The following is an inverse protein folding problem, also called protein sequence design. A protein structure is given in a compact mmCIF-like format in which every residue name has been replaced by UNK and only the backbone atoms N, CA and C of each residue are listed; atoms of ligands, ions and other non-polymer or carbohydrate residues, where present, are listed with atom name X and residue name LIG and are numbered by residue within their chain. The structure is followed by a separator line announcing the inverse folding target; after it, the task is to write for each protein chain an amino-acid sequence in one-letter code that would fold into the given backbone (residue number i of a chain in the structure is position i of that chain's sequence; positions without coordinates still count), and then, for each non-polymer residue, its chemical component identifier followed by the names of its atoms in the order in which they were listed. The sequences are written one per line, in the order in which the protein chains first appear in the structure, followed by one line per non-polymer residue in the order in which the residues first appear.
data_IF_156447350626
#
_entry.id   IF_156447350626
#
_cell.length_a   1.000
_cell.length_b   1.000
_cell.length_c   1.000
_cell.angle_alpha   90.00
_cell.angle_beta   90.00
_cell.angle_gamma   90.00
#
_symmetry.space_group_name_H-M   'P 1'
#
loop_
_entity.id
_entity.type
_entity.pdbx_description
1 polymer ?
#
# COMPACT_ATOMS: atom_id res chain seq x y z
N UNK A 1 49.15 -50.55 39.52
CA UNK A 1 47.98 -50.65 38.51
C UNK A 1 46.91 -49.63 39.08
N UNK A 2 46.44 -49.39 38.43
CA UNK A 2 45.13 -48.32 38.54
C UNK A 2 44.42 -48.33 37.32
N UNK A 3 42.71 -49.48 37.88
CA UNK A 3 41.83 -49.53 36.22
C UNK A 3 41.17 -48.08 36.73
N UNK A 4 41.05 -47.55 34.85
CA UNK A 4 40.68 -46.51 34.87
C UNK A 4 38.84 -47.61 34.61
N UNK A 5 37.78 -47.67 35.09
CA UNK A 5 36.38 -47.45 34.51
C UNK A 5 36.12 -46.84 32.97
N UNK A 6 35.67 -46.83 32.17
CA UNK A 6 35.01 -46.47 31.19
C UNK A 6 33.99 -45.65 31.75
N UNK A 7 33.67 -44.30 31.51
CA UNK A 7 32.42 -43.63 32.07
C UNK A 7 31.53 -43.63 30.49
N UNK A 8 31.08 -44.57 29.97
CA UNK A 8 29.88 -44.83 28.98
C UNK A 8 28.88 -43.63 29.13
N UNK A 9 29.46 -42.65 28.51
CA UNK A 9 28.65 -41.23 28.11
C UNK A 9 26.55 -41.38 27.28
N UNK A 10 26.37 -41.60 28.70
CA UNK A 10 24.83 -40.98 28.70
C UNK A 10 24.46 -39.82 27.70
N UNK A 11 25.96 -39.20 27.59
CA UNK A 11 25.27 -37.98 26.34
C UNK A 11 25.34 -38.65 24.72
N UNK A 12 25.69 -39.29 25.00
CA UNK A 12 25.61 -39.70 22.97
C UNK A 12 24.41 -40.05 22.79
N UNK A 13 23.89 -40.75 23.37
CA UNK A 13 22.52 -41.07 22.96
C UNK A 13 21.39 -40.53 23.08
N UNK A 14 21.88 -39.54 24.27
CA UNK A 14 20.89 -37.93 24.44
C UNK A 14 21.13 -37.10 23.02
N UNK A 15 22.33 -37.07 22.50
CA UNK A 15 22.82 -36.12 21.02
C UNK A 15 21.92 -36.77 20.02
N UNK A 16 22.08 -38.53 20.12
CA UNK A 16 21.25 -38.98 18.29
C UNK A 16 19.74 -38.54 18.43
N UNK A 17 19.17 -38.95 19.62
CA UNK A 17 17.68 -38.74 19.93
C UNK A 17 17.48 -36.97 19.62
N UNK A 18 18.51 -36.06 19.96
CA UNK A 18 17.91 -34.80 19.78
C UNK A 18 18.03 -34.56 18.20
N UNK A 19 19.30 -34.84 17.42
CA UNK A 19 19.87 -35.39 16.09
C UNK A 19 18.66 -35.86 15.14
N UNK A 20 17.47 -37.06 15.44
CA UNK A 20 16.67 -38.10 14.98
C UNK A 20 15.46 -37.08 14.95
N UNK A 21 15.52 -36.40 15.91
CA UNK A 21 14.48 -34.60 16.22
C UNK A 21 14.31 -33.64 15.58
N UNK A 22 15.61 -33.34 15.11
CA UNK A 22 15.87 -32.60 13.98
C UNK A 22 15.99 -32.26 13.00
N UNK A 23 16.29 -34.14 12.60
CA UNK A 23 15.96 -34.61 11.30
C UNK A 23 14.53 -35.22 10.63
N UNK A 24 13.98 -35.32 11.90
CA UNK A 24 12.63 -35.58 11.35
C UNK A 24 11.17 -34.62 12.31
N UNK A 25 11.16 -33.37 11.98
CA UNK A 25 9.82 -32.22 12.80
C UNK A 25 9.11 -33.69 13.08
N UNK A 26 8.19 -33.64 14.22
CA UNK A 26 6.70 -33.93 14.49
C UNK A 26 5.73 -33.19 13.83
N UNK A 27 4.96 -33.70 13.20
CA UNK A 27 3.96 -33.32 11.85
C UNK A 27 3.10 -31.99 12.62
N UNK A 28 3.88 -30.78 13.08
CA UNK A 28 3.15 -29.53 12.61
C UNK A 28 3.48 -29.04 11.00
N UNK A 29 2.07 -29.81 10.48
CA UNK A 29 1.55 -29.78 9.41
C UNK A 29 2.40 -28.42 8.62
N UNK A 30 2.82 -28.23 7.58
CA UNK A 30 3.07 -26.92 6.56
C UNK A 30 2.85 -25.79 7.38
N UNK A 31 3.58 -24.79 7.47
CA UNK A 31 2.50 -23.40 7.64
C UNK A 31 1.83 -23.72 6.44
N UNK A 32 0.29 -23.35 6.82
CA UNK A 32 -0.64 -23.29 5.52
C UNK A 32 -0.54 -22.42 4.80
N UNK A 33 0.05 -23.00 3.34
CA UNK A 33 0.46 -21.73 2.55
C UNK A 33 -0.31 -21.25 2.19
N UNK A 34 -0.20 -19.59 1.55
CA UNK A 34 -1.03 -18.74 1.23
C UNK A 34 -1.87 -19.09 0.32
N UNK A 35 -2.83 -19.20 0.51
CA UNK A 35 -3.62 -19.29 -0.76
C UNK A 35 -3.87 -19.00 -1.94
N UNK A 36 -3.70 -19.39 -3.05
CA UNK A 36 -3.41 -18.33 -4.73
C UNK A 36 -4.71 -17.14 -4.80
N UNK A 37 -5.88 -17.11 -4.01
CA UNK A 37 -6.29 -16.01 -4.11
C UNK A 37 -6.15 -14.94 -3.28
N UNK A 38 -5.68 -15.12 -1.84
CA UNK A 38 -4.87 -14.25 -1.31
C UNK A 38 -3.61 -13.95 -1.75
N UNK A 39 -3.06 -15.03 -2.53
CA UNK A 39 -1.85 -14.00 -3.21
C UNK A 39 -1.71 -13.41 -4.09
N UNK A 40 -2.87 -13.69 -5.09
CA UNK A 40 -3.41 -12.40 -6.02
C UNK A 40 -3.88 -11.22 -5.67
N UNK A 41 -4.61 -11.28 -4.61
CA UNK A 41 -5.34 -9.63 -3.82
C UNK A 41 -3.62 -9.08 -3.66
N UNK A 42 -3.34 -9.95 -2.91
CA UNK A 42 -2.04 -9.19 -2.35
C UNK A 42 -1.41 -8.36 -3.23
N UNK A 43 -0.85 -9.55 -4.87
CA UNK A 43 0.10 -8.83 -5.82
C UNK A 43 -1.02 -7.03 -5.97
N UNK A 44 -1.47 -7.41 -6.40
CA UNK A 44 -2.86 -6.25 -7.14
C UNK A 44 -3.13 -5.08 -5.96
N UNK A 45 -3.01 -5.12 -4.58
CA UNK A 45 -2.47 -4.57 -3.56
C UNK A 45 -1.45 -3.50 -3.75
N UNK A 46 -0.17 -4.59 -3.78
CA UNK A 46 1.31 -3.94 -3.93
C UNK A 46 1.25 -2.87 -5.42
N UNK A 47 0.37 -3.46 -6.31
CA UNK A 47 0.82 -3.09 -7.57
C UNK A 47 -0.37 -1.16 -7.62
N UNK A 48 -1.50 -1.29 -7.15
CA UNK A 48 -1.84 -0.35 -6.49
C UNK A 48 -1.10 0.92 -5.63
N UNK A 49 -0.53 0.23 -4.44
CA UNK A 49 -0.39 1.09 -3.55
C UNK A 49 1.44 1.57 -3.62
N UNK A 50 2.15 0.40 -4.37
CA UNK A 50 3.57 1.04 -4.90
C UNK A 50 3.63 1.44 -6.04
N UNK A 51 3.09 0.86 -7.19
CA UNK A 51 3.56 1.18 -8.77
C UNK A 51 2.61 2.07 -9.19
N UNK A 52 1.35 1.84 -8.99
CA UNK A 52 0.26 2.52 -9.63
C UNK A 52 0.58 4.21 -8.83
N UNK A 53 0.36 4.06 -7.22
CA UNK A 53 0.65 5.58 -6.74
C UNK A 53 1.71 6.15 -7.20
N UNK A 54 3.03 5.24 -7.20
CA UNK A 54 3.93 6.12 -7.50
C UNK A 54 3.94 6.92 -8.83
N UNK A 55 3.29 6.37 -9.81
CA UNK A 55 3.06 6.75 -11.39
C UNK A 55 1.90 7.84 -10.85
N UNK A 56 1.04 8.04 -10.56
CA UNK A 56 -0.08 9.03 -9.87
C UNK A 56 0.61 10.11 -9.19
N UNK A 57 1.40 9.82 -8.33
CA UNK A 57 2.00 11.22 -7.27
C UNK A 57 2.60 11.94 -8.26
N UNK A 58 3.54 11.44 -9.35
CA UNK A 58 4.38 12.27 -10.57
C UNK A 58 3.57 12.96 -11.76
N UNK A 59 1.90 12.52 -11.65
CA UNK A 59 1.08 12.71 -12.82
C UNK A 59 0.22 13.86 -12.05
N UNK A 60 -0.01 13.87 -10.60
CA UNK A 60 -0.78 14.93 -9.82
C UNK A 60 -0.20 15.90 -9.71
N UNK A 61 0.97 15.67 -9.04
CA UNK A 61 1.76 17.06 -8.70
C UNK A 61 2.01 18.32 -9.34
N UNK A 62 2.52 17.77 -10.62
CA UNK A 62 2.47 19.35 -11.64
C UNK A 62 0.87 19.98 -11.82
N UNK A 63 -0.07 19.16 -12.04
CA UNK A 63 -1.25 19.53 -12.48
C UNK A 63 -2.19 20.03 -11.29
N UNK A 64 -1.95 19.95 -9.82
CA UNK A 64 -2.54 20.45 -8.94
C UNK A 64 -1.41 22.16 -8.16
N UNK A 65 -0.27 21.50 -8.86
CA UNK A 65 0.43 23.19 -8.72
C UNK A 65 -0.02 24.01 -9.70
N UNK A 66 -0.13 23.55 -10.86
CA UNK A 66 -0.90 24.56 -11.33
C UNK A 66 -1.98 25.44 -11.10
N UNK A 67 -2.67 24.41 -10.81
CA UNK A 67 -4.43 25.24 -10.04
C UNK A 67 -3.89 25.77 -8.63
N UNK A 68 -3.56 25.09 -7.97
CA UNK A 68 -2.86 26.12 -7.12
C UNK A 68 -2.41 27.38 -7.19
N UNK A 69 -1.57 27.74 -8.20
CA UNK A 69 -0.73 29.18 -8.53
C UNK A 69 -2.20 29.91 -9.67
N UNK A 70 -2.82 29.02 -10.05
CA UNK A 70 -4.20 29.61 -10.58
C UNK A 70 -5.05 30.33 -9.64
N UNK A 71 -5.87 29.60 -9.02
CA UNK A 71 -6.78 30.02 -7.68
C UNK A 71 -5.98 30.94 -6.79
N UNK A 72 -4.69 31.03 -6.90
CA UNK A 72 -4.18 31.75 -5.84
C UNK A 72 -3.84 33.22 -6.49
N UNK A 73 -3.94 33.43 -7.80
CA UNK A 73 -3.90 34.71 -8.90
C UNK A 73 -5.88 35.19 -9.02
N UNK A 74 -6.67 34.48 -9.34
CA UNK A 74 -7.92 34.59 -9.51
C UNK A 74 -9.06 34.70 -8.38
N UNK A 75 -8.98 33.90 -7.05
CA UNK A 75 -9.26 33.85 -5.72
C UNK A 75 -8.67 34.14 -4.90
N UNK A 76 -7.36 34.25 -4.94
CA UNK A 76 -6.81 34.49 -3.43
C UNK A 76 -6.86 33.46 -2.42
N UNK A 77 -6.82 32.48 -2.73
CA UNK A 77 -7.38 31.45 -2.14
C UNK A 77 -6.33 30.59 -1.19
N UNK A 78 -5.04 31.67 -0.95
CA UNK A 78 -3.85 31.61 -0.16
C UNK A 78 -4.58 33.06 1.17
N UNK A 79 -5.60 33.89 1.21
CA UNK A 79 -6.05 34.90 1.97
C UNK A 79 -7.38 34.48 2.02
N UNK A 80 -7.91 33.15 1.59
CA UNK A 80 -9.63 33.40 2.06
C UNK A 80 -10.10 33.51 3.33
N UNK A 81 -11.23 33.88 4.15
CA UNK A 81 -11.76 33.62 5.36
C UNK A 81 -13.25 33.20 5.13
N UNK A 82 -13.83 32.60 6.23
CA UNK A 82 -14.93 32.32 6.45
C UNK A 82 -15.69 32.67 5.31
N UNK A 83 -16.13 33.96 5.27
CA UNK A 83 -16.76 34.51 4.61
C UNK A 83 -17.09 34.39 2.97
N UNK A 84 -15.54 34.86 2.52
CA UNK A 84 -15.28 34.87 1.12
C UNK A 84 -14.42 33.33 0.29
N UNK A 85 -14.43 32.69 1.51
CA UNK A 85 -13.49 31.07 0.79
C UNK A 85 -14.50 30.80 -0.98
N UNK A 86 -13.65 30.00 -1.08
CA UNK A 86 -14.32 29.36 -2.70
C UNK A 86 -14.86 27.83 -2.46
N UNK A 87 -16.28 28.28 -2.25
CA UNK A 87 -16.78 26.65 -1.57
C UNK A 87 -16.90 25.62 -2.76
N UNK A 88 -17.05 26.08 -3.74
CA UNK A 88 -17.46 25.19 -5.08
C UNK A 88 -16.58 25.26 -5.91
N UNK A 89 -16.01 24.09 -6.67
CA UNK A 89 -14.93 23.82 -7.40
C UNK A 89 -15.32 23.72 -8.94
N UNK A 90 -15.28 23.77 -10.21
CA UNK A 90 -15.48 23.63 -11.58
C UNK A 90 -16.78 23.27 -12.21
N UNK A 91 -16.71 22.87 -13.03
CA UNK A 91 -17.82 22.47 -14.39
C UNK A 91 -19.43 21.37 -13.18
N UNK A 92 -18.58 21.12 -12.60
CA UNK A 92 -19.55 19.71 -11.39
C UNK A 92 -19.69 20.40 -10.31
N UNK A 93 -19.51 21.81 -9.69
CA UNK A 93 -20.12 22.16 -8.62
C UNK A 93 -19.25 21.27 -7.18
N UNK A 94 -17.92 21.10 -7.37
CA UNK A 94 -17.40 20.27 -6.64
C UNK A 94 -17.46 20.62 -5.14
N UNK A 95 -18.17 20.26 -4.13
CA UNK A 95 -17.81 21.18 -2.78
C UNK A 95 -16.74 21.15 -1.98
N UNK A 96 -16.00 21.96 -1.83
CA UNK A 96 -14.92 21.60 -1.01
C UNK A 96 -14.75 21.86 0.05
N UNK A 97 -13.47 20.85 0.64
CA UNK A 97 -13.08 20.06 2.06
C UNK A 97 -12.37 21.25 2.82
N UNK A 98 -12.71 21.75 3.40
CA UNK A 98 -11.50 22.72 4.35
C UNK A 98 -11.01 22.44 5.70
N UNK A 99 -11.93 21.12 5.91
CA UNK A 99 -11.93 20.77 7.14
C UNK A 99 -10.45 19.60 7.25
N UNK A 100 -9.68 19.08 6.60
CA UNK A 100 -8.35 18.41 6.62
C UNK A 100 -7.37 19.34 6.30
N UNK A 101 -7.40 20.44 6.41
CA UNK A 101 -6.00 21.41 6.72
C UNK A 101 -5.93 22.87 7.80
N UNK A 102 -4.75 23.10 7.88
CA UNK A 102 -4.77 23.87 8.71
C UNK A 102 -5.13 23.68 9.82
N UNK A 103 -5.14 22.10 10.54
CA UNK A 103 -5.52 21.49 11.69
C UNK A 103 -7.15 22.28 11.74
N UNK A 104 -7.84 22.28 11.15
CA UNK A 104 -9.01 22.80 11.37
C UNK A 104 -10.36 21.29 11.95
N UNK A 105 -10.35 21.29 13.15
CA UNK A 105 -10.54 20.20 14.24
C UNK A 105 -11.50 20.13 13.95
N UNK A 106 -12.01 18.75 14.17
CA UNK A 106 -13.76 17.88 14.47
C UNK A 106 -13.98 18.22 16.33
N UNK A 107 -14.12 19.03 16.40
CA UNK A 107 -15.22 18.99 17.99
C UNK A 107 -16.63 19.07 17.41
N UNK A 108 -17.17 18.13 18.44
CA UNK A 108 -18.35 18.30 18.22
C UNK A 108 -19.33 19.88 18.59
N UNK A 109 -20.11 20.19 17.17
CA UNK A 109 -21.00 21.16 16.98
C UNK A 109 -20.01 21.60 15.75
N UNK A 110 -20.92 22.50 14.93
CA UNK A 110 -20.53 23.71 13.60
C UNK A 110 -19.82 24.71 14.06
N UNK A 111 -18.48 23.99 13.81
CA UNK A 111 -17.51 25.41 13.93
C UNK A 111 -16.71 25.40 12.94
N UNK A 112 -17.41 25.61 11.37
CA UNK A 112 -16.98 25.64 10.46
C UNK A 112 -16.84 27.05 10.07
N UNK A 113 -17.53 28.00 10.64
CA UNK A 113 -16.56 29.54 10.81
C UNK A 113 -15.40 29.96 11.06
N UNK A 114 -15.00 29.44 12.50
CA UNK A 114 -13.83 29.28 12.38
C UNK A 114 -12.75 28.74 11.95
N UNK A 115 -12.72 27.93 10.82
CA UNK A 115 -11.88 27.30 9.89
C UNK A 115 -10.50 28.18 9.50
N UNK A 116 -9.42 28.01 9.29
CA UNK A 116 -8.78 28.66 8.46
C UNK A 116 -8.59 27.86 7.36
N UNK A 117 -9.29 29.56 6.28
CA UNK A 117 -9.63 29.20 5.19
C UNK A 117 -8.71 29.05 4.14
N UNK A 118 -7.26 30.10 4.65
CA UNK A 118 -6.07 29.82 3.79
C UNK A 118 -5.41 28.37 3.27
N UNK A 119 -5.24 28.30 2.44
CA UNK A 119 -4.60 27.31 1.11
C UNK A 119 -3.41 27.33 0.90
N UNK A 120 -2.32 27.08 2.11
CA UNK A 120 -0.52 27.41 1.67
C UNK A 120 -0.47 27.36 0.79
N UNK A 121 -0.61 25.44 0.10
CA UNK A 121 0.33 25.30 -0.63
C UNK A 121 -0.33 23.94 -1.69
N UNK A 122 -0.05 23.75 -2.93
CA UNK A 122 -0.57 22.73 -3.59
C UNK A 122 -1.02 21.43 -2.96
N UNK A 123 -0.47 20.86 -1.70
CA UNK A 123 -1.01 19.81 -0.65
C UNK A 123 -1.97 20.00 -0.18
N UNK A 124 -1.99 21.59 0.91
CA UNK A 124 -3.58 21.62 1.06
C UNK A 124 -4.58 21.95 0.08
N UNK A 125 -4.49 22.30 -1.16
CA UNK A 125 -5.29 22.70 -1.78
C UNK A 125 -5.94 20.96 -2.28
N UNK A 126 -5.03 19.92 -2.63
CA UNK A 126 -5.36 18.91 -3.33
C UNK A 126 -6.55 18.10 -1.72
N UNK A 127 -6.32 18.06 -0.93
CA UNK A 127 -6.98 18.21 0.16
C UNK A 127 -8.24 18.24 0.27
N UNK A 128 -8.87 19.43 -0.15
CA UNK A 128 -9.95 19.98 -0.50
C UNK A 128 -11.09 19.09 -1.11
N UNK A 129 -9.99 18.30 -2.44
CA UNK A 129 -11.06 17.37 -3.21
C UNK A 129 -11.23 16.14 -2.90
N UNK A 130 -10.73 15.99 -1.39
CA UNK A 130 -10.99 14.50 -1.13
C UNK A 130 -11.74 14.66 0.53
N UNK A 131 -12.59 13.52 0.82
CA UNK A 131 -12.87 12.81 2.07
C UNK A 131 -12.12 13.40 3.23
N UNK A 132 -12.41 13.87 4.29
CA UNK A 132 -11.72 13.75 5.34
C UNK A 132 -10.73 13.03 5.58
N UNK A 133 -11.19 11.47 5.19
CA UNK A 133 -10.68 9.85 5.90
C UNK A 133 -9.54 9.64 4.67
N UNK A 134 -9.32 10.40 3.91
CA UNK A 134 -8.35 10.34 2.65
C UNK A 134 -6.99 11.50 2.81
N UNK A 135 -7.42 12.30 3.55
CA UNK A 135 -6.68 13.60 3.53
C UNK A 135 -5.99 13.75 4.22
N UNK A 136 -4.71 12.82 4.90
CA UNK A 136 -3.82 12.77 6.24
C UNK A 136 -2.30 12.86 6.09
N UNK A 137 -1.93 12.51 4.32
CA UNK A 137 -1.00 13.01 3.79
C UNK A 137 -0.15 14.17 4.07
N UNK A 138 1.23 14.41 3.87
CA UNK A 138 2.25 14.96 4.03
C UNK A 138 2.37 16.11 2.95
N UNK A 139 3.01 15.40 2.04
CA UNK A 139 2.75 16.02 0.25
C UNK A 139 2.70 14.98 -0.67
N UNK A 140 3.11 15.29 -2.10
CA UNK A 140 2.93 14.17 -2.97
C UNK A 140 4.14 13.50 -2.71
N UNK A 141 4.18 12.62 -1.64
CA UNK A 141 5.35 11.54 -1.36
C UNK A 141 4.72 10.37 -0.86
N UNK A 142 5.39 9.15 -0.43
CA UNK A 142 4.91 7.60 0.39
C UNK A 142 3.58 7.79 1.08
N UNK A 143 3.29 9.04 1.90
CA UNK A 143 2.28 9.68 2.88
C UNK A 143 0.80 10.05 1.54
N UNK A 144 0.82 10.59 0.24
CA UNK A 144 0.39 10.17 0.05
C UNK A 144 -0.52 8.65 -0.76
N UNK A 145 -1.25 8.29 -0.25
CA UNK A 145 -1.80 6.76 -1.04
C UNK A 145 -2.76 7.28 -2.33
N UNK A 146 -2.74 6.07 -3.24
CA UNK A 146 -3.39 5.70 -4.22
C UNK A 146 -5.39 5.91 -3.84
N UNK A 147 -5.78 6.01 -2.57
CA UNK A 147 -7.33 6.33 -2.33
C UNK A 147 -7.20 7.92 -2.58
N UNK A 148 -6.23 8.63 -2.16
CA UNK A 148 -6.12 9.84 -2.38
C UNK A 148 -5.99 10.50 -3.44
N UNK A 149 -4.78 10.16 -4.22
CA UNK A 149 -4.77 10.22 -5.70
C UNK A 149 -5.91 10.23 -6.82
N UNK A 150 -6.03 8.93 -6.59
CA UNK A 150 -7.54 8.82 -7.29
C UNK A 150 -8.53 9.75 -7.42
N UNK A 151 -8.91 9.90 -5.87
CA UNK A 151 -10.16 10.78 -5.62
C UNK A 151 -9.59 12.48 -6.36
N UNK A 152 -8.59 13.02 -5.84
CA UNK A 152 -7.99 13.73 -6.17
C UNK A 152 -8.07 14.28 -8.24
N UNK A 153 -7.84 13.06 -8.75
CA UNK A 153 -7.99 13.23 -10.26
C UNK A 153 -9.62 13.20 -10.17
N UNK A 154 -10.50 12.35 -9.49
CA UNK A 154 -11.75 11.99 -10.00
C UNK A 154 -12.67 13.54 -10.15
N UNK A 155 -12.40 13.93 -8.94
CA UNK A 155 -13.02 15.38 -8.41
C UNK A 155 -12.18 16.50 -8.76
N UNK A 156 -11.37 17.14 -9.56
CA UNK A 156 -11.06 17.72 -10.48
C UNK A 156 -10.69 18.22 -11.95
N UNK A 157 -11.42 19.24 -12.55
CA UNK A 157 -12.04 19.05 -13.63
C UNK A 157 -10.56 19.53 -14.58
N UNK A 158 -9.43 19.71 -14.08
CA UNK A 158 -7.98 19.92 -14.46
C UNK A 158 -7.31 18.72 -15.33
N UNK A 159 -8.00 17.80 -15.05
CA UNK A 159 -7.70 16.30 -15.41
C UNK A 159 -8.00 15.65 -16.36
N UNK A 160 -7.67 15.55 -17.80
CA UNK A 160 -9.07 15.24 -19.06
C UNK A 160 -9.71 13.58 -18.43
N UNK A 161 -10.97 13.97 -19.42
CA UNK A 161 -12.09 13.19 -18.84
C UNK A 161 -11.88 11.82 -18.91
N UNK A 162 -11.33 10.89 -19.95
CA UNK A 162 -11.13 9.62 -19.81
C UNK A 162 -10.16 8.94 -18.70
N UNK A 163 -8.64 9.99 -18.22
CA UNK A 163 -8.15 9.85 -17.13
C UNK A 163 -9.42 9.99 -16.09
N UNK A 164 -9.96 10.98 -15.64
CA UNK A 164 -11.12 11.02 -14.28
C UNK A 164 -12.10 9.48 -14.67
N UNK A 165 -12.85 8.88 -15.95
CA UNK A 165 -12.79 7.79 -15.74
C UNK A 165 -12.21 6.84 -15.73
N UNK A 166 -10.91 6.38 -16.10
CA UNK A 166 -10.01 5.69 -15.47
C UNK A 166 -9.38 5.39 -14.49
N UNK A 167 -9.53 6.93 -13.14
CA UNK A 167 -9.33 7.04 -12.08
C UNK A 167 -10.68 6.43 -11.37
N UNK A 168 -11.64 6.85 -11.76
CA UNK A 168 -12.92 6.30 -11.08
C UNK A 168 -13.22 4.28 -11.29
N UNK A 169 -12.51 3.30 -12.20
CA UNK A 169 -13.13 2.90 -12.51
C UNK A 169 -12.05 1.64 -11.59
N UNK A 170 -10.36 2.55 -11.43
CA UNK A 170 -9.79 2.02 -10.49
C UNK A 170 -10.09 2.08 -9.38
N UNK A 171 -10.72 2.90 -9.18
CA UNK A 171 -11.10 3.44 -7.71
C UNK A 171 -12.15 2.54 -7.43
N UNK A 172 -13.24 2.12 -7.91
CA UNK A 172 -14.52 1.93 -8.08
C UNK A 172 -14.32 -0.19 -7.83
N UNK A 173 -13.83 -0.32 -8.77
CA UNK A 173 -13.61 -1.67 -9.72
C UNK A 173 -12.17 -2.76 -9.19
N UNK A 174 -11.38 -2.28 -8.45
CA UNK A 174 -10.44 -2.55 -8.04
C UNK A 174 -9.95 -2.21 -6.72
N UNK A 175 -9.54 -0.93 -6.58
CA UNK A 175 -9.00 -0.82 -4.70
C UNK A 175 -10.31 -0.78 -3.94
N UNK A 176 -11.62 -0.32 -4.00
CA UNK A 176 -12.65 -0.32 -3.30
C UNK A 176 -12.71 -2.25 -3.04
N UNK A 177 -12.90 -2.92 -3.85
CA UNK A 177 -12.84 -4.91 -3.74
C UNK A 177 -11.66 -4.93 -2.94
N UNK A 178 -10.70 -4.25 -3.34
CA UNK A 178 -9.00 -4.50 -2.43
C UNK A 178 -9.19 -4.46 -0.97
N UNK A 179 -9.99 -3.46 -0.92
CA UNK A 179 -10.63 -2.95 0.40
C UNK A 179 -11.30 -3.71 1.35
N UNK A 180 -12.07 -4.10 0.61
CA UNK A 180 -13.19 -4.94 1.08
C UNK A 180 -12.92 -6.61 1.63
N UNK A 181 -12.13 -7.10 1.16
CA UNK A 181 -11.52 -8.54 1.36
C UNK A 181 -12.03 -9.37 1.58
N UNK A 182 -13.02 -9.60 0.33
CA UNK A 182 -13.85 -11.19 -0.26
C UNK A 182 -12.31 -11.68 -1.10
N UNK A 183 -11.61 -12.58 -0.38
CA UNK A 183 -10.48 -13.40 -1.10
C UNK A 183 -10.88 -14.01 -1.78
N UNK A 184 -12.43 -14.25 -2.38
CA UNK A 184 -13.02 -15.58 -3.10
C UNK A 184 -12.69 -14.96 -4.75
N UNK A 185 -13.56 -13.41 -4.42
CA UNK A 185 -13.34 -12.70 -5.82
C UNK A 185 -12.05 -12.62 -6.52
N UNK A 186 -10.71 -12.59 -5.50
CA UNK A 186 -9.27 -12.61 -6.49
C UNK A 186 -8.94 -13.94 -7.13
N UNK A 187 -9.83 -14.49 -7.93
CA UNK A 187 -9.78 -15.43 -8.87
C UNK A 187 -8.67 -15.18 -9.85
N UNK A 188 -8.19 -15.96 -10.90
CA UNK A 188 -7.34 -15.58 -12.00
C UNK A 188 -8.02 -14.46 -13.00
N UNK A 189 -9.29 -14.39 -13.35
CA UNK A 189 -9.67 -13.35 -14.02
C UNK A 189 -9.52 -12.07 -13.87
N UNK A 190 -9.76 -12.30 -12.20
CA UNK A 190 -10.20 -10.25 -11.47
C UNK A 190 -8.64 -10.35 -11.45
N UNK A 191 -7.79 -11.09 -10.98
CA UNK A 191 -6.30 -10.69 -11.13
C UNK A 191 -5.84 -10.28 -12.28
N UNK A 192 -6.29 -10.63 -13.64
CA UNK A 192 -5.46 -10.70 -14.88
C UNK A 192 -6.03 -9.08 -15.09
N UNK A 193 -7.54 -9.25 -15.41
CA UNK A 193 -8.50 -7.87 -15.39
C UNK A 193 -7.75 -6.82 -14.79
N UNK A 194 -7.77 -6.70 -13.14
CA UNK A 194 -7.01 -6.15 -12.53
C UNK A 194 -5.66 -4.85 -13.03
N UNK A 195 -4.83 -6.21 -12.97
CA UNK A 195 -3.25 -5.84 -13.43
C UNK A 195 -3.58 -5.00 -14.78
N UNK A 196 -4.10 -5.46 -15.76
CA UNK A 196 -4.15 -4.46 -17.28
C UNK A 196 -4.91 -3.82 -16.95
N UNK A 197 -6.29 -3.37 -16.15
CA UNK A 197 -6.54 -1.77 -15.98
C UNK A 197 -5.43 -1.19 -15.12
N UNK A 198 -4.89 -1.32 -14.62
CA UNK A 198 -3.57 -0.49 -14.12
C UNK A 198 -2.56 -0.21 -14.74
N UNK A 199 -2.28 -1.21 -15.82
CA UNK A 199 -1.24 -1.03 -17.24
C UNK A 199 -1.80 0.02 -17.78
N UNK A 200 -3.04 -0.08 -18.56
CA UNK A 200 -3.54 0.95 -19.48
C UNK A 200 -3.77 2.05 -18.89
N UNK A 201 -4.11 1.95 -17.43
CA UNK A 201 -3.86 3.38 -16.77
C UNK A 201 -2.88 4.10 -16.77
N UNK A 202 -1.77 3.60 -16.22
CA UNK A 202 -0.43 4.18 -16.70
C UNK A 202 0.43 4.59 -18.15
N UNK A 203 -0.41 3.72 -19.24
CA UNK A 203 -0.29 4.43 -20.02
C UNK A 203 -1.14 5.58 -20.43
N UNK A 204 -2.26 5.45 -20.29
CA UNK A 204 -2.98 6.82 -20.30
C UNK A 204 -2.38 8.05 -19.36
N UNK A 205 -1.98 7.66 -18.98
CA UNK A 205 -1.29 9.10 -17.48
C UNK A 205 -0.20 9.93 -18.75
N UNK A 206 0.30 9.21 -19.64
CA UNK A 206 1.28 10.16 -20.50
C UNK A 206 2.79 10.35 -19.68
N UNK A 207 2.60 10.07 -18.82
CA UNK A 207 4.28 10.48 -18.33
C UNK A 207 5.56 10.43 -19.33
N UNK A 208 6.60 10.70 -18.69
CA UNK A 208 7.28 11.20 -19.35
C UNK A 208 8.45 9.66 -19.67
N UNK A 209 9.25 9.00 -20.47
CA UNK A 209 9.72 7.79 -20.96
C UNK A 209 10.21 7.19 -19.98
N UNK A 210 11.01 7.73 -19.13
CA UNK A 210 11.65 7.00 -17.84
C UNK A 210 10.94 6.97 -17.27
N UNK A 211 9.90 7.41 -16.71
CA UNK A 211 8.95 7.03 -15.47
C UNK A 211 7.70 6.41 -15.90
N UNK A 212 7.00 6.09 -17.41
CA UNK A 212 6.30 5.22 -17.65
C UNK A 212 7.39 3.51 -17.74
N UNK A 213 8.16 3.89 -18.15
CA UNK A 213 9.22 2.74 -18.43
C UNK A 213 9.22 2.17 -17.34
N UNK A 214 9.58 3.14 -15.84
CA UNK A 214 9.49 2.73 -14.82
C UNK A 214 8.68 2.10 -13.85
N UNK A 215 7.46 2.70 -14.01
CA UNK A 215 6.09 2.16 -13.93
C UNK A 215 5.64 0.78 -14.40
N UNK A 216 5.78 0.54 -15.57
CA UNK A 216 5.78 -0.57 -16.18
C UNK A 216 6.50 -1.99 -16.08
N UNK A 217 7.86 -1.72 -16.00
CA UNK A 217 8.80 -2.40 -15.79
C UNK A 217 8.32 -3.30 -14.06
N UNK A 218 8.09 -2.47 -12.85
CA UNK A 218 7.50 -2.86 -12.04
C UNK A 218 6.28 -3.29 -11.62
N UNK A 219 5.40 -2.86 -12.35
CA UNK A 219 4.09 -3.74 -12.53
C UNK A 219 4.43 -5.04 -13.36
N UNK A 220 5.57 -5.55 -14.23
CA UNK A 220 5.49 -6.39 -14.83
C UNK A 220 6.28 -7.57 -14.01
N UNK A 221 7.16 -6.74 -12.96
CA UNK A 221 7.94 -7.22 -11.47
C UNK A 221 7.01 -8.60 -10.92
N UNK A 222 5.96 -7.80 -11.13
CA UNK A 222 5.11 -7.89 -10.32
C UNK A 222 3.78 -9.06 -10.76
N UNK A 223 3.50 -8.80 -12.09
CA UNK A 223 2.75 -9.80 -12.97
C UNK A 223 3.26 -10.83 -12.95
N UNK A 224 4.39 -11.20 -13.41
CA UNK A 224 5.02 -12.54 -13.71
C UNK A 224 5.63 -13.12 -12.60
N UNK A 225 6.08 -12.66 -11.50
CA UNK A 225 6.60 -13.14 -10.50
C UNK A 225 5.71 -12.79 -9.37
N UNK A 226 5.09 -12.19 -8.92
CA UNK A 226 4.41 -11.62 -7.60
C UNK A 226 3.71 -13.08 -7.07
N UNK A 227 3.26 -14.00 -8.07
CA UNK A 227 2.44 -15.12 -7.10
C UNK A 227 3.35 -16.05 -6.40
N UNK A 228 4.76 -15.95 -6.99
CA UNK A 228 5.73 -17.10 -7.56
C UNK A 228 6.58 -16.74 -6.01
N UNK A 229 6.65 -15.47 -5.75
CA UNK A 229 6.96 -14.65 -4.61
C UNK A 229 6.41 -14.88 -3.27
N UNK A 230 5.25 -15.14 -3.70
CA UNK A 230 4.54 -15.62 -2.25
C UNK A 230 4.36 -17.32 -2.00
N UNK A 231 4.66 -17.87 -2.58
CA UNK A 231 4.46 -19.28 -2.85
C UNK A 231 5.53 -20.47 -2.57
N UNK A 232 6.84 -19.85 -1.75
CA UNK A 232 7.67 -20.63 -0.93
C UNK A 232 8.27 -21.74 -1.69
N UNK A 233 8.87 -21.65 -2.87
CA UNK A 233 10.20 -22.24 -3.46
C UNK A 233 11.30 -21.54 -3.65
N UNK A 234 12.53 -21.52 -2.41
CA UNK A 234 13.78 -20.83 -2.14
C UNK A 234 13.81 -19.28 -2.81
N UNK A 235 13.05 -18.78 -2.16
CA UNK A 235 12.96 -17.70 -2.28
C UNK A 235 14.50 -16.87 -1.97
N UNK A 236 15.85 -16.05 -2.24
CA UNK A 236 16.46 -15.46 -1.82
C UNK A 236 16.02 -14.18 -0.85
N UNK A 237 17.40 -13.81 0.08
CA UNK A 237 17.10 -13.43 1.14
C UNK A 237 16.53 -11.87 0.96
N UNK A 238 17.07 -11.44 -0.24
CA UNK A 238 16.82 -10.32 -1.11
C UNK A 238 15.19 -10.17 -1.29
N UNK A 239 14.37 -11.12 -1.82
CA UNK A 239 13.34 -10.66 -2.40
C UNK A 239 12.29 -11.43 -1.24
N UNK A 240 12.33 -12.15 0.04
CA UNK A 240 12.11 -11.76 0.83
C UNK A 240 12.14 -10.49 1.74
N UNK A 241 13.09 -10.24 1.32
CA UNK A 241 13.29 -8.76 2.29
C UNK A 241 12.27 -7.41 1.13
N UNK A 242 12.25 -7.59 0.05
CA UNK A 242 11.64 -7.00 -1.06
C UNK A 242 10.09 -7.43 -0.32
N UNK A 243 9.40 -8.13 -0.33
CA UNK A 243 8.04 -8.40 -0.02
C UNK A 243 7.70 -7.77 1.16
N UNK A 244 8.96 -8.29 2.48
CA UNK A 244 8.37 -7.54 3.58
C UNK A 244 8.22 -6.00 3.70
N UNK A 245 9.23 -5.12 3.08
CA UNK A 245 8.97 -4.28 2.71
C UNK A 245 7.88 -3.48 1.98
N UNK A 246 7.75 -4.11 1.17
CA UNK A 246 6.45 -4.05 0.30
C UNK A 246 4.66 -3.91 0.88
N UNK A 247 4.84 -4.93 2.43
CA UNK A 247 3.94 -5.11 3.00
C UNK A 247 4.37 -3.99 4.26
N UNK A 248 4.95 -3.96 4.56
CA UNK A 248 5.50 -3.17 5.84
C UNK A 248 4.92 -1.52 5.32
N UNK A 249 5.26 -1.08 4.31
CA UNK A 249 5.23 -0.13 3.69
C UNK A 249 4.02 0.28 3.45
N UNK A 250 2.74 -0.93 3.05
CA UNK A 250 1.57 -0.68 2.95
C UNK A 250 0.68 -0.90 4.20
N UNK A 251 1.35 -1.47 5.09
CA UNK A 251 0.66 -1.50 6.53
C UNK A 251 1.11 -0.33 7.52
N UNK A 252 2.02 0.79 7.16
CA UNK A 252 2.28 1.86 7.47
C UNK A 252 1.80 2.70 6.71
N UNK A 253 0.92 2.62 5.73
CA UNK A 253 -0.03 3.59 4.93
C UNK A 253 -1.43 3.13 5.19
N UNK A 254 -1.72 2.13 5.61
CA UNK A 254 -3.06 1.69 6.34
C UNK A 254 -2.81 2.08 7.73
N UNK A 255 -1.60 1.91 8.68
CA UNK A 255 -2.03 2.38 9.99
C UNK A 255 -2.32 3.70 10.27
N UNK A 256 -1.91 4.55 9.62
CA UNK A 256 -2.22 6.04 9.48
C UNK A 256 -3.58 6.27 9.15
N UNK A 257 -4.68 5.46 7.90
CA UNK A 257 -5.92 5.53 7.47
C UNK A 257 -6.33 4.59 9.00
N UNK A 258 -6.16 3.94 9.85
CA UNK A 258 -6.80 3.12 10.74
C UNK A 258 -6.68 3.60 11.66
N UNK A 259 -6.12 4.85 12.26
CA UNK A 259 -6.63 5.54 12.96
C UNK A 259 -7.47 6.87 13.24
N UNK A 260 -7.94 7.35 11.75
CA UNK A 260 -8.68 8.11 11.69
C UNK A 260 -10.16 7.02 11.17
N UNK A 261 -10.20 5.82 10.60
CA UNK A 261 -11.34 5.10 9.97
C UNK A 261 -11.77 4.26 10.72
N UNK A 262 -13.20 3.88 11.77
CA UNK A 262 -13.35 2.52 12.29
C UNK A 262 -13.64 1.62 12.30
N UNK A 263 -13.83 1.13 11.22
CA UNK A 263 -13.93 -0.27 11.01
C UNK A 263 -14.03 -1.32 9.51
N UNK A 264 -12.97 -0.56 8.22
CA UNK A 264 -13.23 -0.86 7.46
C UNK A 264 -11.22 -1.95 6.86
N UNK A 265 -10.18 -1.20 7.51
CA UNK A 265 -9.29 -1.28 7.66
C UNK A 265 -8.78 -2.48 8.45
N UNK A 266 -9.31 -2.58 9.76
CA UNK A 266 -9.23 -3.73 10.91
C UNK A 266 -8.64 -5.48 9.95
N UNK A 267 -9.59 -5.49 8.59
CA UNK A 267 -9.48 -7.01 8.10
C UNK A 267 -7.95 -7.38 7.39
N UNK A 268 -7.75 -5.95 6.43
CA UNK A 268 -6.52 -6.01 6.03
C UNK A 268 -5.27 -6.07 6.62
N UNK A 269 -5.18 -5.23 7.44
CA UNK A 269 -4.57 -4.61 8.69
C UNK A 269 -4.18 -6.65 9.38
N UNK A 270 -4.77 -6.93 9.78
CA UNK A 270 -4.99 -8.25 10.17
C UNK A 270 -4.47 -9.28 9.56
N UNK A 271 -4.70 -9.04 8.48
CA UNK A 271 -4.60 -10.29 7.04
C UNK A 271 -2.85 -9.73 6.78
N UNK A 272 -2.43 -8.38 6.58
CA UNK A 272 -0.90 -8.21 6.74
C UNK A 272 -0.29 -8.38 7.83
N UNK A 273 -0.80 -8.31 8.78
CA UNK A 273 0.03 -8.93 9.93
C UNK A 273 0.55 -10.74 10.44
N UNK A 274 -0.39 -10.69 9.97
CA UNK A 274 -0.62 -12.42 9.37
C UNK A 274 0.20 -12.98 8.51
N UNK A 275 0.36 -11.94 7.51
CA UNK A 275 1.68 -12.83 6.02
C UNK A 275 3.08 -12.19 6.57
N UNK A 276 2.63 -11.30 7.19
CA UNK A 276 4.41 -10.65 7.77
C UNK A 276 4.71 -11.11 8.91
N UNK A 277 3.94 -11.93 9.75
CA UNK A 277 4.76 -12.85 10.59
C UNK A 277 5.41 -13.92 10.06
N UNK A 278 4.02 -14.58 9.34
CA UNK A 278 5.00 -15.94 7.97
C UNK A 278 6.02 -15.73 7.71
N UNK A 279 6.31 -14.68 6.93
CA UNK A 279 7.67 -14.33 6.07
C UNK A 279 9.05 -14.46 7.30
N UNK A 280 8.52 -13.71 8.49
CA UNK A 280 9.50 -13.53 9.40
C UNK A 280 9.96 -15.02 10.08
N UNK A 281 8.89 -15.93 9.90
CA UNK A 281 9.29 -17.26 10.63
C UNK A 281 9.81 -17.82 9.34
N UNK A 282 9.86 -17.51 8.35
CA UNK A 282 10.17 -18.11 6.79
C UNK A 282 11.78 -17.69 6.82
N UNK A 283 12.44 -16.34 6.99
CA UNK A 283 13.58 -16.07 6.73
C UNK A 283 14.16 -16.32 7.99
N UNK A 284 13.82 -16.23 9.48
CA UNK A 284 14.41 -17.75 10.54
C UNK A 284 15.19 -18.44 9.99
N UNK A 285 14.17 -19.61 9.04
CA UNK A 285 14.33 -21.06 8.88
C UNK A 285 15.71 -21.05 7.88
N UNK A 286 15.23 -19.92 6.53
CA UNK A 286 16.71 -19.76 5.78
C UNK A 286 17.92 -19.46 6.70
N UNK A 287 18.05 -18.70 7.18
CA UNK A 287 19.10 -17.98 8.07
C UNK A 287 19.72 -19.36 8.80
N UNK A 288 18.64 -20.20 9.97
CA UNK A 288 19.09 -20.96 10.59
C UNK A 288 20.03 -22.32 8.99
N UNK A 289 19.69 -22.10 7.95
CA UNK A 289 20.01 -23.81 7.08
C UNK A 289 21.03 -22.97 6.22
N UNK A 290 21.44 -22.12 6.27
CA UNK A 290 22.62 -21.20 5.76
C UNK A 290 23.71 -21.46 6.44
N UNK A 291 23.71 -20.67 8.19
CA UNK A 291 24.47 -21.24 9.02
C UNK A 291 24.78 -22.84 9.38
N UNK A 292 23.68 -23.75 9.22
CA UNK A 292 24.40 -25.01 9.23
C UNK A 292 25.32 -25.59 7.79
N UNK A 293 25.28 -24.64 6.53
CA UNK A 293 25.94 -25.19 5.11
C UNK A 293 27.03 -24.85 5.58
N UNK A 294 27.28 -23.53 6.09
CA UNK A 294 28.95 -22.88 6.20
C UNK A 294 29.72 -23.43 7.50
N UNK A 295 29.12 -24.25 7.95
CA UNK A 295 29.73 -25.17 9.34
C UNK A 295 30.30 -26.58 8.89
N UNK A 296 29.66 -26.72 7.81
CA UNK A 296 29.89 -27.99 6.93
C UNK A 296 31.30 -28.21 6.05
#
# INVERSE_FOLDING_TARGET
MASQTPIKSSTSVDLEKKISEIQHPSHAGPPAEIDDNTKRWLVVGICLHRVLAAALRKYVEPVITNLYNSLKLSDQIDKQTYTGHLKVYGAVNFYLNYKPINNNKMPPGNRAPNYDYKVQNAVDLSKLFLETSMAHYKGFDESCDSSALLGIIVNTDKFPANVQIAAKDVRQEIRNRWTHCDFTEWNSDMYNWSLQKIEDFIYLLQLNKPEESQAIRDLNKWKTNGINYLGDTTLGLELVNDIRREITSIMEVEMIICKSADREFSTVYTKLTEIGNRLNKHDKRISSLENVSRNK
#
